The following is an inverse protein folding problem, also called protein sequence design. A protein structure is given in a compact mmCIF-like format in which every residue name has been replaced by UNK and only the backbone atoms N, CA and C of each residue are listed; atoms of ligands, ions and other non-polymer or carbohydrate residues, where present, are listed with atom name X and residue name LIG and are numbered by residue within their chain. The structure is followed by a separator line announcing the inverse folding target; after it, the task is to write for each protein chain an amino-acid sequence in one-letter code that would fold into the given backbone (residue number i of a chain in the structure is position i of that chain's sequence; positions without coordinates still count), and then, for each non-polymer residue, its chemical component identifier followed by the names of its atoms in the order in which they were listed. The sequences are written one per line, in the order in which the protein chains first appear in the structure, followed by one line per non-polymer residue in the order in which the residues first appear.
data_IF_868997939748
#
_entry.id   IF_868997939748
#
_cell.length_a   1.000
_cell.length_b   1.000
_cell.length_c   1.000
_cell.angle_alpha   90.00
_cell.angle_beta   90.00
_cell.angle_gamma   90.00
#
_symmetry.space_group_name_H-M   'P 1'
#
loop_
_entity.id
_entity.type
_entity.pdbx_description
1 polymer ?
#
# COMPACT_ATOMS: atom_id res chain seq x y z
N UNK A 1 12.34 2.07 27.95
CA UNK A 1 12.43 3.95 28.04
C UNK A 1 11.19 3.76 27.40
N UNK A 2 9.84 5.02 28.14
CA UNK A 2 9.04 5.14 27.31
C UNK A 2 8.63 6.22 26.04
N UNK A 3 8.07 6.16 25.11
CA UNK A 3 7.34 6.93 24.01
C UNK A 3 7.46 8.59 24.37
N UNK A 4 8.62 9.27 23.72
CA UNK A 4 8.22 10.48 23.88
C UNK A 4 7.54 11.20 22.94
N UNK A 5 6.10 10.82 23.01
CA UNK A 5 5.05 11.96 21.90
C UNK A 5 5.40 13.04 22.14
N UNK A 6 5.52 13.11 20.79
CA UNK A 6 5.50 14.95 20.70
C UNK A 6 4.21 15.72 21.52
N UNK A 7 3.98 16.38 22.13
CA UNK A 7 2.38 17.18 22.37
C UNK A 7 1.87 17.79 21.80
N UNK A 8 3.07 18.47 21.10
CA UNK A 8 2.62 19.49 19.37
C UNK A 8 2.20 18.73 18.35
N UNK A 9 2.66 17.55 18.16
CA UNK A 9 2.40 16.77 17.09
C UNK A 9 1.12 16.66 16.16
N UNK A 10 1.05 15.32 14.97
CA UNK A 10 0.19 15.54 14.10
C UNK A 10 -0.90 14.30 14.89
N UNK A 11 -2.33 14.18 14.57
CA UNK A 11 -3.36 13.51 15.24
C UNK A 11 -3.35 12.87 13.78
N UNK A 12 -3.63 11.38 14.54
CA UNK A 12 -4.04 10.37 13.04
C UNK A 12 -5.01 10.74 12.00
N UNK A 13 -6.09 11.29 12.54
CA UNK A 13 -6.89 12.22 11.69
C UNK A 13 -6.38 13.21 10.45
N UNK A 14 -5.08 14.06 11.34
CA UNK A 14 -4.47 15.05 10.15
C UNK A 14 -3.55 14.18 9.61
N UNK A 15 -2.96 13.40 9.86
CA UNK A 15 -1.69 12.20 9.07
C UNK A 15 -2.66 11.62 7.77
N UNK A 16 -3.87 11.27 8.01
CA UNK A 16 -4.51 11.03 7.05
C UNK A 16 -5.01 11.81 5.92
N UNK A 17 -5.36 13.15 6.48
CA UNK A 17 -5.72 14.49 5.58
C UNK A 17 -4.34 14.22 4.30
N UNK A 18 -3.02 14.56 5.32
CA UNK A 18 -1.77 14.79 4.54
C UNK A 18 -1.75 13.47 3.88
N UNK A 19 -1.98 11.97 4.00
CA UNK A 19 -2.05 11.22 3.06
C UNK A 19 -2.86 11.40 1.93
N UNK A 20 -3.86 11.61 2.35
CA UNK A 20 -5.01 11.65 1.13
C UNK A 20 -4.71 13.02 0.44
N UNK A 21 -4.29 13.47 0.43
CA UNK A 21 -3.90 15.21 -0.17
C UNK A 21 -2.83 14.72 -1.28
N UNK A 22 -1.54 14.04 -0.74
CA UNK A 22 -0.68 13.58 -1.50
C UNK A 22 -1.30 12.65 -1.93
N UNK A 23 -1.45 11.26 -2.22
CA UNK A 23 -2.40 10.83 -2.79
C UNK A 23 -3.40 11.31 -4.25
N UNK A 24 -3.82 12.14 -4.08
CA UNK A 24 -4.63 12.99 -4.84
C UNK A 24 -4.09 13.44 -5.87
N UNK A 25 -2.55 13.98 -5.39
CA UNK A 25 -1.29 14.52 -6.06
C UNK A 25 -0.57 13.15 -7.28
N UNK A 26 -0.51 12.38 -6.60
CA UNK A 26 0.11 11.16 -6.48
C UNK A 26 -0.80 10.77 -8.22
N UNK A 27 -1.99 10.26 -7.59
CA UNK A 27 -3.09 10.27 -8.52
C UNK A 27 -2.95 11.08 -10.08
N UNK A 28 -3.01 12.33 -9.34
CA UNK A 28 -3.36 13.38 -10.87
C UNK A 28 -1.56 13.02 -11.81
N UNK A 29 -0.97 13.00 -11.02
CA UNK A 29 0.27 12.63 -12.02
C UNK A 29 0.16 11.55 -12.64
N UNK A 30 -0.37 10.17 -12.02
CA UNK A 30 -0.20 8.55 -12.42
C UNK A 30 -1.40 9.13 -13.80
N UNK A 31 -2.58 9.18 -13.92
CA UNK A 31 -3.64 9.61 -14.59
C UNK A 31 -3.64 10.42 -15.60
N UNK A 32 -2.57 11.41 -15.56
CA UNK A 32 -2.66 12.58 -16.74
C UNK A 32 -0.84 13.09 -16.71
N UNK A 33 -0.30 12.25 -16.53
CA UNK A 33 1.47 12.34 -16.86
C UNK A 33 1.35 11.74 -18.21
N UNK A 34 0.26 11.35 -19.87
CA UNK A 34 0.33 11.04 -20.62
C UNK A 34 0.24 12.95 -21.33
N UNK A 35 0.25 13.82 -20.91
CA UNK A 35 -0.27 14.85 -21.47
C UNK A 35 0.81 15.72 -21.42
N UNK A 36 2.25 15.31 -20.87
CA UNK A 36 3.51 15.68 -20.91
C UNK A 36 3.19 17.54 -19.85
N UNK A 37 2.05 17.78 -19.06
CA UNK A 37 2.04 19.23 -18.00
C UNK A 37 2.28 18.75 -17.16
N UNK A 38 1.48 17.53 -16.35
CA UNK A 38 1.02 17.49 -15.04
C UNK A 38 3.04 17.09 -14.49
N UNK A 39 3.87 18.25 -13.32
CA UNK A 39 4.93 17.85 -12.87
C UNK A 39 5.43 16.41 -12.46
N UNK A 40 6.28 15.85 -12.23
CA UNK A 40 6.96 14.58 -11.41
C UNK A 40 6.63 14.82 -10.19
N UNK A 41 6.74 16.14 -9.23
CA UNK A 41 7.09 16.48 -8.35
C UNK A 41 5.90 15.86 -7.61
N UNK A 42 4.62 16.20 -8.15
CA UNK A 42 3.52 15.50 -7.50
C UNK A 42 3.28 14.24 -7.29
N UNK A 43 4.12 13.64 -8.14
CA UNK A 43 4.18 11.97 -7.49
C UNK A 43 5.32 11.56 -6.77
N UNK A 44 6.52 12.45 -7.03
CA UNK A 44 7.78 12.33 -6.19
C UNK A 44 7.50 12.33 -4.13
N UNK A 45 6.40 13.51 -4.35
CA UNK A 45 5.60 14.17 -3.24
C UNK A 45 4.83 12.86 -2.39
N UNK A 46 3.85 12.78 -3.86
CA UNK A 46 2.94 11.48 -3.86
C UNK A 46 3.06 10.03 -2.74
N UNK A 47 4.62 10.09 -2.77
CA UNK A 47 5.09 8.77 -2.72
C UNK A 47 5.33 8.64 -0.94
N UNK A 48 4.79 9.55 -0.33
CA UNK A 48 4.68 9.64 0.99
C UNK A 48 2.88 8.94 1.61
N UNK A 49 2.18 9.41 0.84
CA UNK A 49 0.65 8.77 0.84
C UNK A 49 1.02 7.69 1.35
N UNK A 50 1.14 6.54 0.28
CA UNK A 50 1.26 5.01 0.98
C UNK A 50 1.68 4.55 2.42
N UNK A 51 2.71 5.02 2.89
CA UNK A 51 3.30 4.81 3.90
C UNK A 51 3.05 5.43 5.24
N UNK A 52 2.06 6.66 4.85
CA UNK A 52 1.43 7.49 5.90
C UNK A 52 -0.18 6.72 6.30
N UNK A 53 -0.60 5.76 4.72
CA UNK A 53 -1.84 5.60 5.57
C UNK A 53 -1.65 3.88 6.37
N UNK A 54 -0.44 3.38 5.96
CA UNK A 54 0.18 2.21 6.45
C UNK A 54 0.53 2.22 8.12
N UNK A 55 0.99 3.19 8.11
CA UNK A 55 1.17 4.00 9.60
C UNK A 55 -0.13 3.94 10.48
N UNK A 56 -0.94 4.69 9.50
CA UNK A 56 -1.78 4.98 10.17
C UNK A 56 -2.91 3.66 10.27
N UNK A 57 -2.85 2.83 9.54
CA UNK A 57 -3.63 1.27 9.53
C UNK A 57 -3.13 0.92 10.56
N UNK A 58 -1.82 0.70 11.05
CA UNK A 58 -1.26 -0.08 12.19
C UNK A 58 -1.75 0.63 13.55
N UNK A 59 -1.45 1.52 13.50
CA UNK A 59 -2.23 2.34 14.70
C UNK A 59 -3.76 2.02 15.31
N UNK A 60 -4.27 1.87 13.88
CA UNK A 60 -5.67 1.34 14.34
C UNK A 60 -6.52 0.19 14.28
N UNK A 61 -5.28 -0.99 13.94
CA UNK A 61 -4.69 -2.06 14.13
C UNK A 61 -4.73 -2.24 15.60
N UNK A 62 -4.00 -1.98 16.23
CA UNK A 62 -3.66 -1.54 17.74
C UNK A 62 -4.33 -1.31 18.51
N UNK A 63 -5.20 -0.24 18.60
CA UNK A 63 -6.24 0.51 18.86
C UNK A 63 -7.86 -0.02 18.54
N UNK A 64 -7.88 -0.67 17.92
CA UNK A 64 -9.29 -1.19 17.77
C UNK A 64 -9.71 -2.63 18.66
N UNK A 65 -10.68 -2.16 18.85
CA UNK A 65 -11.68 -3.46 19.81
C UNK A 65 -12.14 -4.74 19.14
N UNK A 66 -12.32 -4.46 18.14
CA UNK A 66 -12.88 -6.03 17.10
C UNK A 66 -11.34 -5.65 16.01
N UNK A 67 -10.67 -6.66 15.63
CA UNK A 67 -10.00 -6.75 14.87
C UNK A 67 -10.92 -7.89 13.44
N UNK A 68 -11.47 -8.47 13.38
CA UNK A 68 -12.11 -9.24 12.73
C UNK A 68 -13.31 -7.94 12.00
N UNK A 69 -13.64 -7.22 12.14
CA UNK A 69 -14.79 -6.12 11.78
C UNK A 69 -13.83 -5.15 11.15
N UNK A 70 -12.67 -4.98 11.95
CA UNK A 70 -11.41 -3.73 11.30
C UNK A 70 -11.22 -4.34 9.95
N UNK A 71 -10.63 -5.98 9.89
CA UNK A 71 -10.07 -7.06 8.63
C UNK A 71 -11.17 -7.22 7.31
N UNK A 72 -12.25 -7.03 8.09
CA UNK A 72 -13.42 -6.79 6.94
C UNK A 72 -13.96 -6.32 5.84
N UNK A 73 -13.53 -4.88 7.44
CA UNK A 73 -13.85 -3.46 6.32
C UNK A 73 -13.15 -3.35 5.53
N UNK A 74 -11.73 -3.72 5.37
CA UNK A 74 -10.16 -3.15 4.13
C UNK A 74 -10.51 -4.42 3.52
N UNK A 75 -10.70 -5.47 3.85
CA UNK A 75 -10.63 -6.69 2.92
C UNK A 75 -12.17 -6.56 1.85
N UNK A 76 -13.14 -5.97 2.36
CA UNK A 76 -14.12 -5.71 1.52
C UNK A 76 -13.87 -5.28 0.26
N UNK A 77 -13.59 -3.92 0.55
CA UNK A 77 -13.17 -2.62 -0.28
C UNK A 77 -12.13 -3.19 -1.30
N UNK A 78 -11.30 -3.74 -0.21
CA UNK A 78 -9.91 -4.52 -1.57
C UNK A 78 -10.40 -5.36 -2.61
N UNK A 79 -11.71 -6.31 -2.58
CA UNK A 79 -12.10 -7.53 -3.00
C UNK A 79 -12.91 -6.68 -4.25
N UNK A 80 -13.69 -5.46 -3.80
CA UNK A 80 -14.64 -4.81 -4.35
C UNK A 80 -13.54 -3.64 -5.43
N UNK A 81 -12.59 -3.42 -5.33
CA UNK A 81 -12.27 -2.35 -6.24
C UNK A 81 -11.07 -3.29 -7.02
N UNK A 82 -10.36 -4.64 -6.82
CA UNK A 82 -9.50 -5.34 -7.28
C UNK A 82 -10.42 -6.23 -8.26
N UNK A 83 -12.03 -6.83 -7.67
CA UNK A 83 -13.25 -6.88 -9.02
C UNK A 83 -13.07 -6.25 -10.19
N UNK A 84 -12.80 -4.91 -9.99
CA UNK A 84 -12.92 -3.67 -10.97
C UNK A 84 -11.91 -3.54 -11.41
N UNK A 85 -10.96 -3.55 -11.13
CA UNK A 85 -9.31 -3.77 -11.39
C UNK A 85 -9.43 -4.49 -12.57
N UNK A 86 -9.82 -6.08 -12.19
CA UNK A 86 -9.84 -7.34 -13.24
C UNK A 86 -10.79 -6.76 -14.32
N UNK A 87 -12.18 -6.20 -13.89
CA UNK A 87 -12.58 -6.08 -14.96
C UNK A 87 -12.29 -5.31 -16.06
N UNK A 88 -11.36 -4.26 -15.49
CA UNK A 88 -10.59 -2.98 -16.89
C UNK A 88 -9.90 -3.80 -17.15
N UNK A 89 -8.90 -4.32 -16.73
CA UNK A 89 -7.91 -5.52 -17.00
C UNK A 89 -8.14 -6.16 -18.63
N UNK A 90 -9.52 -6.83 -18.00
CA UNK A 90 -9.90 -7.51 -19.38
C UNK A 90 -10.95 -7.15 -20.40
N UNK A 91 -11.38 -5.76 -19.77
CA UNK A 91 -12.71 -5.02 -21.46
C UNK A 91 -12.39 -3.69 -21.52
N UNK A 92 -11.74 -2.79 -20.29
CA UNK A 92 -11.87 -1.82 -20.20
C UNK A 92 -10.36 -1.31 -20.45
N UNK A 93 -9.98 -0.41 -21.06
CA UNK A 93 -8.63 -0.28 -21.41
C UNK A 93 -8.66 1.71 -21.92
N UNK A 94 -8.01 2.55 -21.43
CA UNK A 94 -7.92 3.85 -22.32
C UNK A 94 -7.17 3.57 -23.74
N UNK A 95 -7.31 4.65 -24.59
CA UNK A 95 -6.92 3.90 -26.05
C UNK A 95 -5.50 4.19 -25.97
N UNK A 96 -4.58 3.90 -25.20
CA UNK A 96 -2.73 4.53 -25.18
C UNK A 96 -2.95 3.10 -24.82
N UNK A 97 -3.57 2.09 -24.26
CA UNK A 97 -3.76 0.73 -23.11
C UNK A 97 -3.32 0.71 -22.06
N UNK A 98 -3.21 2.61 -21.28
CA UNK A 98 -3.00 2.38 -19.73
C UNK A 98 -4.19 1.35 -19.23
N UNK A 99 -4.43 0.76 -18.00
CA UNK A 99 -5.18 0.59 -17.50
C UNK A 99 -4.33 0.48 -15.86
N UNK A 100 -6.11 0.64 -15.05
CA UNK A 100 -5.29 1.67 -13.43
C UNK A 100 -5.06 0.35 -12.38
N UNK A 101 -4.17 0.80 -12.00
CA UNK A 101 -3.30 -0.58 -11.28
C UNK A 101 -3.19 -0.64 -9.72
N UNK A 102 -4.24 -0.61 -8.99
CA UNK A 102 -4.63 0.31 -7.36
C UNK A 102 -5.15 -0.78 -6.54
N UNK A 103 -3.85 -1.84 -6.33
CA UNK A 103 -4.26 -3.12 -5.36
C UNK A 103 -3.80 -2.29 -3.72
N UNK A 104 -3.68 -1.43 -3.21
CA UNK A 104 -2.57 -0.87 -2.11
C UNK A 104 -3.46 -1.43 -0.73
N UNK A 105 -4.97 -1.59 -1.10
CA UNK A 105 -5.61 -2.37 0.27
C UNK A 105 -5.54 -3.85 0.75
N UNK A 106 -5.34 -4.54 -0.41
CA UNK A 106 -5.17 -5.64 -1.07
C UNK A 106 -3.93 -5.68 0.16
N UNK A 107 -2.64 -5.01 -0.32
CA UNK A 107 -1.63 -5.03 0.32
C UNK A 107 -2.36 -5.24 2.11
N UNK A 108 -2.61 -4.31 2.24
CA UNK A 108 -2.88 -3.78 3.76
C UNK A 108 -3.90 -5.07 4.29
N UNK A 109 -4.59 -5.66 3.58
CA UNK A 109 -5.44 -7.21 4.06
C UNK A 109 -4.43 -8.38 4.51
N UNK A 110 -3.71 -8.55 3.25
CA UNK A 110 -2.71 -9.39 3.56
C UNK A 110 -1.91 -9.45 4.67
N UNK A 111 -1.30 -7.94 4.90
CA UNK A 111 -0.98 -7.64 6.33
C UNK A 111 -0.95 -7.49 7.51
N UNK A 112 -2.76 -7.45 7.22
CA UNK A 112 -3.71 -7.28 8.71
C UNK A 112 -3.54 -9.01 9.15
N UNK A 113 -3.79 -9.85 8.37
CA UNK A 113 -3.29 -11.21 8.78
C UNK A 113 -2.28 -11.95 8.98
N UNK A 114 -1.09 -11.19 8.55
CA UNK A 114 0.33 -11.47 8.86
C UNK A 114 0.52 -11.06 10.37
N UNK A 115 -0.13 -9.71 10.66
CA UNK A 115 0.18 -9.25 11.82
C UNK A 115 -0.85 -9.90 13.12
N UNK A 116 -1.85 -10.44 12.54
CA UNK A 116 -3.06 -11.01 13.92
C UNK A 116 -2.05 -12.66 13.30
N UNK A 117 -1.25 -12.99 12.99
CA UNK A 117 -0.24 -14.34 12.86
C UNK A 117 0.46 -13.95 14.12
N UNK A 118 1.27 -13.24 13.82
CA UNK A 118 2.23 -12.71 14.84
C UNK A 118 1.81 -12.81 16.62
N UNK A 119 0.88 -11.93 16.20
CA UNK A 119 0.12 -11.79 17.59
C UNK A 119 -0.57 -13.13 18.39
N UNK A 120 -1.13 -14.30 17.60
CA UNK A 120 -1.35 -15.42 17.90
C UNK A 120 0.23 -16.09 18.19
N UNK A 121 1.41 -16.47 17.74
CA UNK A 121 2.27 -16.77 18.08
C UNK A 121 3.10 -16.35 19.02
N UNK A 122 2.75 -15.02 19.59
CA UNK A 122 3.24 -14.70 20.78
C UNK A 122 2.25 -14.81 22.15
N UNK A 123 0.74 -15.43 21.32
CA UNK A 123 -0.20 -15.71 22.70
C UNK A 123 0.03 -17.76 22.52
N UNK A 124 1.27 -17.95 22.05
CA UNK A 124 1.80 -19.53 21.98
C UNK A 124 0.53 -20.46 21.00
N UNK A 125 0.06 -19.70 20.69
CA UNK A 125 -0.98 -20.62 19.49
C UNK A 125 -0.75 -20.61 17.96
N UNK A 126 0.56 -21.19 18.31
CA UNK A 126 1.69 -21.58 16.64
C UNK A 126 0.77 -21.78 15.83
N UNK A 127 0.26 -23.14 15.67
CA UNK A 127 -0.81 -23.46 14.26
C UNK A 127 -1.27 -22.18 13.86
N UNK A 128 -2.31 -21.90 14.41
CA UNK A 128 -3.45 -20.72 13.89
C UNK A 128 -2.01 -19.55 13.64
N UNK A 129 -1.01 -18.84 14.26
CA UNK A 129 -0.40 -17.84 14.25
C UNK A 129 0.26 -17.95 12.42
N UNK A 130 1.24 -19.30 13.17
CA UNK A 130 2.21 -19.89 11.49
C UNK A 130 1.62 -19.92 10.50
N UNK A 131 -0.20 -20.28 10.43
CA UNK A 131 -0.84 -20.58 8.90
C UNK A 131 -1.28 -18.86 8.64
N UNK A 132 -1.65 -18.26 9.40
CA UNK A 132 -1.52 -16.61 9.19
C UNK A 132 -0.83 -16.09 8.60
N UNK A 133 1.20 -16.64 8.95
CA UNK A 133 1.84 -15.77 8.64
C UNK A 133 2.52 -16.51 7.05
N UNK A 134 2.45 -17.63 6.76
CA UNK A 134 2.83 -18.55 6.31
C UNK A 134 1.97 -18.78 4.93
N UNK A 135 0.78 -18.94 4.85
CA UNK A 135 -0.19 -18.94 3.74
C UNK A 135 -0.01 -18.05 2.95
N UNK A 136 -0.19 -16.76 3.72
CA UNK A 136 -0.06 -15.94 2.61
C UNK A 136 1.08 -15.04 1.71
N UNK A 137 2.45 -15.70 2.33
CA UNK A 137 3.64 -15.64 1.70
C UNK A 137 3.95 -16.80 1.06
N UNK A 138 3.37 -18.02 0.78
CA UNK A 138 3.59 -19.19 -0.14
C UNK A 138 2.67 -19.22 -1.12
N UNK A 139 1.17 -18.54 -1.22
CA UNK A 139 0.34 -18.00 -2.00
C UNK A 139 0.92 -17.92 -3.40
N UNK A 140 1.59 -16.99 -3.53
CA UNK A 140 2.00 -16.56 -4.79
C UNK A 140 2.95 -17.55 -5.77
N UNK A 141 3.71 -18.06 -5.28
CA UNK A 141 4.60 -19.50 -5.56
C UNK A 141 3.67 -20.52 -5.89
N UNK A 142 2.40 -20.69 -5.23
CA UNK A 142 1.27 -22.11 -5.30
C UNK A 142 0.75 -21.60 -6.57
N UNK A 143 0.18 -20.15 -6.92
CA UNK A 143 -0.28 -19.54 -7.78
C UNK A 143 0.19 -19.26 -8.87
N UNK A 144 1.64 -19.05 -9.28
CA UNK A 144 2.45 -19.22 -10.43
C UNK A 144 2.61 -20.50 -10.38
N UNK A 145 2.88 -21.56 -9.71
CA UNK A 145 3.04 -22.86 -9.50
C UNK A 145 1.56 -23.69 -10.88
N UNK A 146 0.57 -23.03 -10.45
CA UNK A 146 -0.67 -23.74 -10.77
C UNK A 146 -0.66 -23.33 -12.10
N UNK A 147 -0.54 -22.06 -12.87
CA UNK A 147 -0.50 -21.23 -13.76
C UNK A 147 0.33 -22.27 -14.62
N UNK A 148 1.48 -22.64 -14.22
CA UNK A 148 2.69 -23.53 -15.15
C UNK A 148 2.29 -25.17 -15.14
N UNK A 149 2.02 -25.54 -13.95
CA UNK A 149 1.38 -26.74 -14.42
C UNK A 149 -0.19 -27.01 -15.43
N UNK A 150 -1.07 -26.31 -14.86
CA UNK A 150 -2.44 -26.19 -15.58
C UNK A 150 -2.68 -24.66 -16.52
N UNK A 151 -2.30 -24.47 -17.13
CA UNK A 151 -2.63 -23.16 -17.78
C UNK A 151 -3.97 -22.95 -17.96
N UNK A 152 -4.81 -24.03 -18.56
CA UNK A 152 -6.44 -23.28 -18.65
C UNK A 152 -6.55 -22.91 -16.96
N UNK A 153 -6.11 -23.03 -15.90
CA UNK A 153 -6.58 -22.63 -14.66
C UNK A 153 -5.63 -21.09 -14.31
N UNK A 154 -5.36 -20.44 -15.43
CA UNK A 154 -4.49 -18.94 -15.28
C UNK A 154 -5.65 -18.03 -15.08
N UNK A 155 -6.73 -18.27 -15.90
CA UNK A 155 -7.66 -16.95 -15.42
C UNK A 155 -8.34 -16.90 -14.38
N UNK A 156 -8.79 -18.39 -13.66
CA UNK A 156 -9.09 -18.37 -11.87
C UNK A 156 -8.04 -17.90 -11.62
N UNK A 157 -6.65 -18.39 -11.43
CA UNK A 157 -5.82 -17.81 -10.40
C UNK A 157 -5.67 -16.25 -10.37
N UNK A 158 -5.94 -15.82 -11.45
CA UNK A 158 -5.46 -14.47 -11.60
C UNK A 158 -7.19 -13.48 -11.25
N UNK A 159 -7.58 -13.94 -11.44
CA UNK A 159 -9.46 -13.30 -10.43
C UNK A 159 -8.94 -13.58 -9.17
N UNK A 160 -8.66 -14.92 -8.58
CA UNK A 160 -8.26 -14.93 -6.82
C UNK A 160 -7.41 -14.06 -6.44
N UNK A 161 -6.26 -13.81 -7.38
CA UNK A 161 -5.06 -12.46 -7.13
C UNK A 161 -5.56 -10.98 -7.20
N UNK A 162 -6.61 -10.63 -7.87
CA UNK A 162 -7.64 -9.49 -8.12
C UNK A 162 -8.39 -9.47 -7.16
N UNK A 163 -9.27 -10.51 -6.76
CA UNK A 163 -10.04 -10.70 -5.68
C UNK A 163 -9.53 -11.12 -4.46
N UNK A 164 -10.01 -12.42 -4.34
CA UNK A 164 -9.93 -13.08 -2.83
C UNK A 164 -8.75 -13.28 -2.54
N UNK A 165 -7.61 -13.68 -3.08
CA UNK A 165 -6.22 -14.12 -2.82
C UNK A 165 -5.32 -13.35 -3.57
N UNK A 166 -4.82 -12.20 -3.02
CA UNK A 166 -4.12 -11.67 -3.80
C UNK A 166 -2.78 -12.00 -3.07
N UNK A 167 -1.98 -12.14 -4.40
CA UNK A 167 -0.50 -12.88 -4.43
C UNK A 167 0.17 -11.34 -4.22
N UNK A 168 0.80 -11.05 -3.11
CA UNK A 168 1.54 -9.88 -2.50
C UNK A 168 2.89 -9.36 -3.58
N UNK A 169 3.33 -10.51 -4.27
CA UNK A 169 4.42 -10.44 -5.09
C UNK A 169 4.01 -9.91 -6.61
N UNK A 170 2.60 -10.21 -7.14
CA UNK A 170 2.15 -9.40 -8.01
C UNK A 170 1.50 -8.18 -8.05
N UNK A 171 1.85 -7.80 -6.61
CA UNK A 171 0.79 -6.51 -6.96
C UNK A 171 1.75 -5.10 -6.96
N UNK A 172 1.42 -3.90 -7.98
CA UNK A 172 2.43 -3.23 -8.32
C UNK A 172 2.34 -1.99 -7.54
N UNK A 173 1.79 -1.35 -7.12
CA UNK A 173 1.51 0.00 -6.18
C UNK A 173 1.87 -0.42 -4.61
N UNK A 174 2.01 -1.59 -4.12
CA UNK A 174 2.42 -1.97 -2.85
C UNK A 174 3.43 -3.16 -2.91
N UNK A 175 2.88 -4.53 -2.31
CA UNK A 175 2.85 -5.62 -2.54
C UNK A 175 4.44 -5.65 -1.44
N UNK A 176 4.91 -7.08 -1.83
CA UNK A 176 6.13 -7.63 -0.90
C UNK A 176 7.19 -6.54 -0.01
N UNK A 177 7.35 -4.87 -0.89
CA UNK A 177 8.09 -4.58 0.18
C UNK A 177 7.50 -3.59 1.24
N UNK A 178 5.75 -3.31 0.84
CA UNK A 178 5.17 -2.69 1.86
C UNK A 178 4.85 -3.72 3.23
N UNK A 179 4.59 -4.66 2.91
CA UNK A 179 4.39 -5.85 3.40
C UNK A 179 5.60 -6.07 4.69
N UNK A 180 6.73 -5.79 4.37
CA UNK A 180 8.17 -5.92 5.35
C UNK A 180 8.21 -4.66 5.82
N UNK A 181 7.88 -3.60 5.39
CA UNK A 181 7.94 -2.59 6.27
C UNK A 181 6.66 -2.30 7.33
N UNK A 182 5.44 -2.85 7.18
CA UNK A 182 4.61 -2.55 7.85
C UNK A 182 4.81 -3.79 8.45
N UNK A 183 5.46 -4.48 8.55
CA UNK A 183 5.86 -5.71 10.03
C UNK A 183 6.99 -5.16 10.78
N UNK A 184 8.10 -4.24 10.11
CA UNK A 184 8.92 -3.22 10.96
C UNK A 184 7.89 -1.98 11.69
N UNK A 185 7.55 -1.29 10.93
CA UNK A 185 6.64 -0.24 11.54
C UNK A 185 6.24 -0.84 12.94
N UNK A 186 5.18 -2.40 12.58
CA UNK A 186 3.97 -2.79 13.64
C UNK A 186 5.61 -3.48 14.86
N UNK A 187 6.91 -4.31 14.58
CA UNK A 187 7.19 -4.21 15.72
C UNK A 187 8.44 -3.48 16.80
N UNK A 188 8.51 -1.99 16.10
CA UNK A 188 8.95 -0.97 16.75
C UNK A 188 8.30 0.10 17.32
N UNK A 189 6.96 -0.12 17.04
CA UNK A 189 5.73 0.71 17.63
C UNK A 189 5.81 1.43 18.66
N UNK A 190 6.66 1.02 20.03
CA UNK A 190 6.97 1.01 21.39
C UNK A 190 7.98 2.49 21.29
N UNK A 191 8.51 2.65 20.34
CA UNK A 191 9.97 3.38 20.51
C UNK A 191 9.80 4.25 19.17
N UNK A 192 8.51 5.53 18.73
CA UNK A 192 8.65 6.50 17.89
C UNK A 192 9.80 6.55 17.20
N UNK A 193 10.87 7.19 17.57
CA UNK A 193 12.39 7.52 17.09
C UNK A 193 13.02 6.66 16.50
N UNK A 194 12.88 5.29 16.60
CA UNK A 194 13.35 4.42 15.99
C UNK A 194 12.48 3.77 14.89
N UNK A 195 11.52 3.31 14.94
CA UNK A 195 10.44 3.05 14.42
C UNK A 195 10.42 3.86 13.03
N UNK A 196 10.26 5.10 13.06
CA UNK A 196 10.69 6.14 12.27
C UNK A 196 12.17 6.38 11.64
N UNK A 197 13.12 5.96 12.26
CA UNK A 197 14.29 5.88 11.68
C UNK A 197 14.51 4.31 11.25
N UNK A 198 14.01 3.26 11.24
CA UNK A 198 14.32 1.78 10.75
C UNK A 198 13.01 2.10 9.32
N UNK A 199 11.82 2.87 9.38
CA UNK A 199 11.38 2.69 8.32
C UNK A 199 11.90 3.88 7.14
N UNK A 200 12.31 4.52 7.31
CA UNK A 200 13.45 5.79 6.67
C UNK A 200 14.56 4.72 5.77
N UNK A 201 15.18 3.94 6.81
CA UNK A 201 16.18 3.38 6.15
C UNK A 201 15.97 2.02 5.21
N UNK A 202 14.41 1.23 5.90
CA UNK A 202 14.45 0.55 4.99
C UNK A 202 13.42 0.85 3.48
N UNK A 203 12.48 2.13 3.57
CA UNK A 203 12.40 2.63 2.13
C UNK A 203 13.16 2.83 1.43
N UNK A 204 14.84 3.65 1.94
CA UNK A 204 15.85 3.54 0.92
C UNK A 204 16.31 2.48 0.07
N UNK A 205 16.40 1.45 1.15
CA UNK A 205 16.77 0.31 0.63
C UNK A 205 16.05 -0.52 -0.28
N UNK A 206 14.88 -0.56 0.17
CA UNK A 206 13.93 -1.28 -0.71
C UNK A 206 13.31 -1.05 -1.82
N UNK A 207 13.03 0.22 -1.73
CA UNK A 207 12.32 1.32 -2.63
C UNK A 207 13.71 2.14 -3.92
N UNK A 208 14.87 1.88 -3.46
CA UNK A 208 16.01 3.05 -3.55
C UNK A 208 16.91 2.15 -4.11
N UNK A 209 17.74 1.65 -3.27
CA UNK A 209 18.69 0.71 -3.88
C UNK A 209 18.61 -0.27 -4.11
N UNK A 210 17.83 -1.64 -3.60
CA UNK A 210 17.27 -2.49 -4.70
C UNK A 210 17.18 -2.55 -5.77
N UNK A 211 15.65 -1.65 -6.14
CA UNK A 211 15.53 -1.20 -7.50
C UNK A 211 16.64 -0.54 -8.70
N UNK A 212 17.16 0.00 -8.06
CA UNK A 212 18.79 0.41 -8.37
C UNK A 212 19.47 -0.75 -8.48
N UNK A 213 19.87 -1.55 -8.04
CA UNK A 213 21.00 -2.41 -8.11
C UNK A 213 20.91 -3.62 -9.47
N UNK A 214 18.96 -3.80 -9.32
CA UNK A 214 18.45 -5.05 -9.79
C UNK A 214 17.86 -4.56 -11.59
N UNK A 215 18.28 -3.04 -11.53
CA UNK A 215 17.82 -2.61 -13.19
C UNK A 215 19.19 -2.02 -13.37
N UNK A 216 19.51 -2.91 -14.95
CA UNK A 216 20.74 -3.19 -15.65
C UNK A 216 20.90 -1.60 -16.72
N UNK A 217 21.99 -0.87 -16.24
CA UNK A 217 21.95 0.10 -17.08
C UNK A 217 21.95 1.31 -16.14
N UNK A 218 20.98 1.28 -15.10
CA UNK A 218 20.17 2.12 -14.21
C UNK A 218 21.58 3.33 -13.95
N UNK A 219 21.14 4.92 -14.11
CA UNK A 219 21.66 5.85 -13.49
C UNK A 219 21.35 6.56 -12.74
N UNK A 220 22.89 7.26 -12.00
CA UNK A 220 22.20 7.91 -10.54
C UNK A 220 21.24 9.06 -11.00
N UNK A 221 20.94 9.55 -11.81
CA UNK A 221 20.03 10.79 -12.73
C UNK A 221 18.68 9.64 -12.53
N UNK A 222 18.31 8.44 -13.11
CA UNK A 222 17.42 8.04 -12.65
C UNK A 222 16.02 8.04 -11.72
N UNK A 223 17.46 8.03 -10.11
CA UNK A 223 16.87 7.43 -8.78
C UNK A 223 16.07 8.99 -8.26
N UNK A 224 15.90 10.28 -9.40
CA UNK A 224 15.16 11.32 -9.04
C UNK A 224 14.27 11.39 -10.35
N UNK A 225 14.55 10.91 -11.70
CA UNK A 225 13.35 10.60 -12.64
C UNK A 225 12.50 9.63 -12.70
N UNK A 226 12.80 8.85 -12.36
CA UNK A 226 11.98 7.67 -12.91
C UNK A 226 11.67 6.68 -11.49
N UNK A 227 13.21 6.82 -10.31
CA UNK A 227 13.39 5.32 -9.78
C UNK A 227 12.67 5.98 -8.03
N UNK A 228 12.28 7.16 -8.14
CA UNK A 228 11.76 8.25 -6.74
C UNK A 228 11.29 7.82 -5.80
N UNK A 229 11.00 6.34 -5.67
CA UNK A 229 10.17 5.28 -4.97
C UNK A 229 11.13 5.52 -3.59
N UNK A 230 12.22 5.37 -3.36
CA UNK A 230 13.05 6.03 -1.72
C UNK A 230 12.48 7.16 -1.37
N UNK A 231 12.09 8.27 -1.83
CA UNK A 231 11.24 9.24 -1.08
C UNK A 231 9.88 9.17 -0.80
N UNK A 232 9.44 7.93 -0.17
CA UNK A 232 8.91 7.12 0.30
C UNK A 232 8.64 7.09 2.23
N UNK A 233 10.15 6.99 2.11
CA UNK A 233 11.18 6.93 3.43
C UNK A 233 10.64 8.14 3.95
N UNK A 234 10.52 9.84 3.03
CA UNK A 234 10.24 10.95 4.02
C UNK A 234 9.10 10.83 4.79
N UNK A 235 8.00 9.67 4.55
CA UNK A 235 6.84 10.01 5.81
C UNK A 235 7.52 9.35 6.98
N UNK A 236 8.52 8.59 7.01
CA UNK A 236 9.08 9.21 8.38
C UNK A 236 9.06 10.42 9.53
N UNK A 237 8.91 11.29 8.80
CA UNK A 237 8.98 12.92 9.00
C UNK A 237 7.68 12.98 9.63
N UNK A 238 6.52 13.19 9.14
CA UNK A 238 5.11 12.89 9.83
C UNK A 238 4.96 11.96 11.12
N UNK A 239 5.17 10.55 10.57
CA UNK A 239 5.21 9.49 11.63
C UNK A 239 5.93 10.13 12.86
N UNK A 240 6.96 10.24 13.27
CA UNK A 240 7.92 10.80 13.93
C UNK A 240 7.09 11.72 15.04
N UNK A 241 6.81 12.83 14.33
CA UNK A 241 5.77 13.97 14.36
C UNK A 241 4.18 13.47 15.31
N UNK A 242 3.89 12.14 15.25
CA UNK A 242 2.65 11.69 15.39
C UNK A 242 2.27 12.06 16.90
N UNK A 243 1.55 12.54 17.49
CA UNK A 243 1.22 12.78 18.42
C UNK A 243 0.21 12.09 19.40
N UNK A 244 -0.12 10.86 18.82
CA UNK A 244 -0.50 9.02 19.25
C UNK A 244 -2.30 9.73 19.74
N UNK A 245 -2.45 10.98 19.26
CA UNK A 245 -3.81 10.93 19.53
C UNK A 245 -4.70 10.71 18.11
N UNK A 246 -6.03 10.33 18.46
CA UNK A 246 -6.68 9.88 16.96
C UNK A 246 -7.46 11.50 16.48
N UNK A 247 -7.53 12.43 17.08
CA UNK A 247 -8.17 13.33 16.48
C UNK A 247 -9.69 13.47 16.44
N UNK A 248 -10.73 14.14 16.00
CA UNK A 248 -12.07 14.39 15.52
C UNK A 248 -12.19 14.37 13.92
N UNK A 249 -13.00 13.26 13.70
CA UNK A 249 -13.59 13.54 11.96
C UNK A 249 -13.53 12.22 12.12
N UNK A 250 -15.01 11.92 10.32
CA UNK A 250 -15.32 11.27 9.69
C UNK A 250 -14.41 9.96 9.07
N UNK A 251 -14.62 8.76 9.89
CA UNK A 251 -13.99 7.31 9.40
C UNK A 251 -14.23 7.16 8.10
N UNK A 252 -15.54 7.08 7.94
CA UNK A 252 -15.73 6.53 6.61
C UNK A 252 -15.30 6.95 5.36
N UNK A 253 -14.99 9.03 5.28
CA UNK A 253 -14.64 9.60 4.33
C UNK A 253 -13.11 8.53 3.22
N UNK A 254 -12.36 8.26 4.18
CA UNK A 254 -11.55 7.63 3.83
C UNK A 254 -11.30 6.26 3.05
N UNK A 255 -12.44 5.50 3.53
CA UNK A 255 -12.68 3.88 3.31
C UNK A 255 -13.44 4.61 1.52
N UNK A 256 -14.06 5.22 1.25
CA UNK A 256 -14.78 5.47 -0.07
C UNK A 256 -14.01 6.05 -1.17
N UNK A 257 -13.21 7.54 -0.28
CA UNK A 257 -12.73 8.28 -1.22
C UNK A 257 -11.90 7.32 -2.07
N UNK A 258 -10.95 6.63 -1.80
CA UNK A 258 -10.10 6.06 -2.17
C UNK A 258 -10.53 5.59 -3.88
N UNK A 259 -11.87 4.19 -3.68
CA UNK A 259 -12.31 3.71 -4.92
C UNK A 259 -12.81 5.01 -5.61
N UNK A 260 -13.64 6.00 -5.25
CA UNK A 260 -14.22 6.81 -5.85
C UNK A 260 -13.15 7.79 -6.71
N UNK A 261 -12.16 8.59 -6.51
CA UNK A 261 -10.89 9.19 -6.77
C UNK A 261 -10.31 8.51 -8.07
N UNK A 262 -9.81 7.41 -7.72
CA UNK A 262 -9.26 6.36 -8.48
C UNK A 262 -10.12 6.03 -10.13
N UNK A 263 -11.30 5.90 -10.14
CA UNK A 263 -11.89 5.64 -11.23
C UNK A 263 -12.85 7.29 -12.04
N UNK A 264 -13.09 7.83 -10.99
CA UNK A 264 -13.45 8.99 -11.57
C UNK A 264 -12.24 9.96 -12.32
N UNK A 265 -10.78 9.75 -11.56
CA UNK A 265 -9.71 10.52 -12.20
C UNK A 265 -9.38 9.55 -13.87
N UNK A 266 -9.62 8.26 -13.70
CA UNK A 266 -9.40 7.41 -14.60
C UNK A 266 -10.45 7.59 -15.90
N UNK A 267 -11.79 8.07 -15.60
CA UNK A 267 -12.97 8.60 -16.40
C UNK A 267 -12.84 9.87 -16.98
N UNK A 268 -12.22 10.53 -16.34
CA UNK A 268 -12.03 11.79 -16.87
C UNK A 268 -10.86 11.59 -17.92
N UNK A 269 -9.44 10.88 -17.60
CA UNK A 269 -8.45 10.41 -18.02
C UNK A 269 -8.81 9.92 -19.26
N UNK A 270 -9.28 9.18 -19.97
CA UNK A 270 -10.07 8.42 -20.88
C UNK A 270 -10.45 9.35 -21.49
N UNK A 271 -11.45 9.85 -21.38
CA UNK A 271 -11.96 11.39 -22.27
C UNK A 271 -11.34 12.26 -22.44
N UNK A 272 -10.07 12.61 -21.83
CA UNK A 272 -8.73 13.65 -22.42
C UNK A 272 -7.95 12.69 -23.36
N UNK A 273 -7.44 11.80 -22.86
CA UNK A 273 -7.14 10.85 -24.05
C UNK A 273 -7.87 10.68 -25.52
N UNK A 274 -9.12 10.67 -25.46
CA UNK A 274 -9.88 10.94 -27.29
C UNK A 274 -10.18 12.25 -27.51
N UNK A 275 -9.54 13.43 -27.11
CA UNK A 275 -9.75 14.93 -27.49
C UNK A 275 -7.98 14.71 -27.51
#
# INVERSE_FOLDING_TARGET
MKNEICKKGFTDFQLKWIALVLMVMDHIHYFFEFTGKIPEWFSMLGRLSAPLFLFCLLEGFQHTRNRKKYFLRIYAIAVGMGLLQYIFICFVRRPDGFVPQNQMLATFSILLVILQGIDWCKQKKWGRGLSAIVLPLIWPFVGMGLIQAVPSAANAVLLLHYTLLPMHSAIIDGGTYFILEGILLYLFRKRRALQAAVFFVLALILEGVFPFLLTPGATAEMLITTMYGWMSGFAAIPMYLYNGQRGKGNKKLFYWFYPAHVYILYGISWVMQLL
#
